data_IF_026527550556
#
_entry.id   IF_026527550556
#
_cell.length_a   1.000
_cell.length_b   1.000
_cell.length_c   1.000
_cell.angle_alpha   90.00
_cell.angle_beta   90.00
_cell.angle_gamma   90.00
#
_symmetry.space_group_name_H-M   'P 1'
#
loop_
_entity.id
_entity.type
_entity.pdbx_description
1 polymer ?
#
# COMPACT_ATOMS: atom_id res chain seq x y z
N UNK A 1 20.52 -12.77 -26.68
CA UNK A 1 20.46 -13.32 -25.18
C UNK A 1 19.03 -13.86 -24.73
N UNK A 2 18.57 -14.92 -24.38
CA UNK A 2 17.37 -15.19 -24.21
C UNK A 2 16.86 -15.17 -23.18
N UNK A 3 15.25 -14.43 -23.28
CA UNK A 3 14.55 -13.66 -22.40
C UNK A 3 14.62 -14.51 -20.70
N UNK A 4 14.35 -15.78 -21.23
CA UNK A 4 14.56 -16.48 -19.63
C UNK A 4 16.00 -16.75 -19.00
N UNK A 5 16.82 -16.02 -19.53
CA UNK A 5 17.80 -15.72 -18.65
C UNK A 5 18.03 -14.86 -17.95
N UNK A 6 17.53 -13.75 -18.51
CA UNK A 6 17.59 -12.61 -18.25
C UNK A 6 16.82 -12.63 -16.95
N UNK A 7 15.44 -13.40 -17.07
CA UNK A 7 14.68 -13.63 -15.91
C UNK A 7 15.62 -14.41 -14.62
N UNK A 8 15.81 -15.36 -15.13
CA UNK A 8 16.67 -16.24 -14.06
C UNK A 8 17.88 -15.63 -13.51
N UNK A 9 18.70 -14.85 -14.17
CA UNK A 9 19.89 -13.78 -13.16
C UNK A 9 19.14 -13.14 -12.58
N UNK A 10 17.91 -12.27 -13.01
CA UNK A 10 17.31 -11.22 -12.01
C UNK A 10 16.48 -12.19 -10.33
N UNK A 11 15.66 -13.43 -10.34
CA UNK A 11 15.99 -14.48 -9.54
C UNK A 11 16.59 -14.81 -8.73
N UNK A 12 17.94 -15.35 -9.40
CA UNK A 12 18.89 -15.65 -8.73
C UNK A 12 19.39 -14.35 -7.80
N UNK A 13 19.56 -13.23 -8.20
CA UNK A 13 20.06 -12.22 -7.73
C UNK A 13 19.24 -11.60 -6.23
N UNK A 14 17.66 -11.62 -6.63
CA UNK A 14 16.85 -11.74 -5.47
C UNK A 14 16.95 -13.01 -4.26
N UNK A 15 17.39 -14.30 -4.71
CA UNK A 15 17.32 -15.13 -4.41
C UNK A 15 19.22 -15.25 -3.10
N UNK A 16 19.94 -14.59 -3.62
CA UNK A 16 21.10 -14.00 -2.96
C UNK A 16 21.12 -12.68 -2.22
N UNK A 17 20.07 -12.35 -2.28
CA UNK A 17 19.97 -10.75 -1.18
C UNK A 17 20.17 -9.82 -1.78
N UNK A 18 20.60 -9.86 -3.17
CA UNK A 18 21.25 -8.73 -4.19
C UNK A 18 19.87 -7.58 -3.65
N UNK A 19 20.24 -6.21 -3.35
CA UNK A 19 19.35 -5.07 -3.35
C UNK A 19 18.35 -5.34 -4.57
N UNK A 20 17.25 -5.28 -4.91
CA UNK A 20 16.42 -5.35 -6.05
C UNK A 20 16.81 -4.16 -7.26
N UNK A 21 17.26 -2.66 -6.63
CA UNK A 21 17.57 -1.80 -7.16
C UNK A 21 18.66 -2.43 -8.04
N UNK A 22 19.68 -3.15 -7.38
CA UNK A 22 20.90 -3.44 -7.95
C UNK A 22 20.74 -4.28 -9.13
N UNK A 23 20.04 -5.61 -8.69
CA UNK A 23 19.70 -6.28 -9.28
C UNK A 23 19.34 -6.08 -10.89
N UNK A 24 18.28 -5.14 -10.79
CA UNK A 24 17.04 -4.67 -11.78
C UNK A 24 18.56 -3.89 -12.85
N UNK A 25 19.35 -3.02 -12.25
CA UNK A 25 20.49 -2.39 -13.15
C UNK A 25 21.56 -3.03 -13.88
N UNK A 26 21.88 -3.96 -12.87
CA UNK A 26 22.87 -5.23 -13.57
C UNK A 26 22.10 -6.15 -14.73
N UNK A 27 20.57 -6.57 -14.44
CA UNK A 27 20.55 -7.28 -15.84
C UNK A 27 19.49 -6.30 -16.50
N UNK A 28 19.51 -5.51 -16.44
CA UNK A 28 19.22 -4.41 -17.60
C UNK A 28 20.58 -4.21 -18.39
N UNK A 29 21.60 -4.35 -18.26
CA UNK A 29 23.02 -4.06 -18.61
C UNK A 29 23.27 -5.28 -19.61
N UNK A 30 22.99 -6.53 -18.70
CA UNK A 30 23.20 -7.74 -19.39
C UNK A 30 22.79 -7.92 -20.95
N UNK A 31 22.26 -7.70 -21.63
CA UNK A 31 21.77 -7.54 -22.86
C UNK A 31 22.51 -6.78 -24.50
N UNK A 32 22.95 -5.67 -23.08
CA UNK A 32 24.21 -5.16 -23.94
C UNK A 32 25.39 -5.01 -24.27
N UNK A 33 25.87 -6.46 -23.22
CA UNK A 33 27.30 -6.96 -22.86
C UNK A 33 27.21 -8.24 -23.78
N UNK A 34 26.09 -8.83 -23.63
CA UNK A 34 26.17 -10.50 -24.27
C UNK A 34 25.57 -10.69 -25.44
N UNK A 35 24.66 -9.49 -26.06
CA UNK A 35 24.19 -10.03 -27.23
C UNK A 35 24.71 -9.15 -28.24
N UNK A 36 25.51 -9.32 -28.98
CA UNK A 36 26.14 -8.04 -30.12
C UNK A 36 24.71 -7.96 -30.85
N UNK A 37 23.63 -8.15 -30.96
CA UNK A 37 21.93 -7.78 -31.65
C UNK A 37 21.71 -6.97 -31.12
N UNK A 38 21.88 -6.43 -29.92
CA UNK A 38 21.16 -5.92 -28.61
C UNK A 38 22.63 -4.44 -28.76
N UNK A 39 21.46 -3.53 -30.16
CA UNK A 39 22.63 -2.49 -30.50
C UNK A 39 22.35 -1.28 -29.47
N UNK A 40 21.29 -1.31 -28.15
CA UNK A 40 21.21 -0.35 -27.37
C UNK A 40 22.65 -0.06 -25.99
N UNK A 41 23.14 0.33 -25.88
CA UNK A 41 24.48 0.61 -25.39
C UNK A 41 24.23 1.41 -23.65
N UNK A 42 25.08 1.13 -22.93
CA UNK A 42 24.86 2.15 -21.49
C UNK A 42 24.53 2.75 -21.20
N UNK A 43 24.95 3.94 -22.08
CA UNK A 43 23.86 5.70 -22.73
C UNK A 43 22.49 5.34 -22.78
N UNK A 44 22.38 4.56 -23.21
CA UNK A 44 20.91 4.53 -22.98
C UNK A 44 19.85 4.60 -21.90
N UNK A 45 20.46 3.46 -21.41
CA UNK A 45 20.08 2.67 -20.31
C UNK A 45 20.30 3.74 -18.94
N UNK A 46 21.38 4.49 -19.34
CA UNK A 46 21.30 5.60 -18.11
C UNK A 46 20.11 6.51 -18.55
N UNK A 47 20.07 6.93 -19.54
CA UNK A 47 19.36 8.21 -20.09
C UNK A 47 17.94 7.47 -19.68
N UNK A 48 17.32 6.49 -19.96
CA UNK A 48 16.32 5.71 -19.27
C UNK A 48 15.92 5.70 -17.94
N UNK A 49 16.75 5.44 -16.67
CA UNK A 49 16.96 5.85 -16.06
C UNK A 49 16.55 7.39 -15.51
N UNK A 50 17.36 7.99 -15.86
CA UNK A 50 17.26 9.62 -15.87
C UNK A 50 15.56 10.04 -16.28
N UNK A 51 15.06 9.92 -17.45
CA UNK A 51 14.18 10.04 -17.95
C UNK A 51 12.70 9.69 -16.96
N UNK A 52 13.13 8.33 -16.54
CA UNK A 52 12.25 7.62 -15.92
C UNK A 52 12.07 8.73 -13.94
N UNK A 53 13.06 9.66 -13.77
CA UNK A 53 12.74 9.93 -12.31
C UNK A 53 11.85 11.27 -12.71
N UNK A 54 12.37 12.03 -14.25
CA UNK A 54 11.90 13.56 -14.50
C UNK A 54 10.54 13.50 -15.13
N UNK A 55 9.57 13.35 -14.19
CA UNK A 55 7.87 13.10 -13.72
C UNK A 55 7.39 13.60 -12.84
N UNK A 56 6.51 14.77 -13.34
CA UNK A 56 5.36 15.66 -12.04
C UNK A 56 5.26 14.89 -11.30
N UNK A 57 3.88 13.54 -11.95
CA UNK A 57 3.55 12.80 -10.01
C UNK A 57 4.17 12.08 -9.54
N UNK A 58 6.08 12.20 -9.82
CA UNK A 58 6.71 11.39 -9.16
C UNK A 58 6.82 12.46 -7.38
N UNK A 59 6.85 13.48 -7.84
CA UNK A 59 7.02 14.79 -6.93
C UNK A 59 5.90 14.17 -5.21
N UNK A 60 5.04 13.87 -6.00
CA UNK A 60 3.55 13.31 -4.93
C UNK A 60 4.26 12.63 -3.58
N UNK A 61 4.76 11.34 -4.53
CA UNK A 61 5.73 10.53 -3.25
C UNK A 61 6.88 11.38 -1.91
N UNK A 62 7.52 11.62 -2.86
CA UNK A 62 8.19 12.32 -1.60
C UNK A 62 7.57 12.97 -0.53
N UNK A 63 6.48 13.95 -1.35
CA UNK A 63 5.43 14.75 -0.27
C UNK A 63 4.96 14.18 0.79
N UNK A 64 3.91 12.75 -0.17
CA UNK A 64 3.07 11.89 0.75
C UNK A 64 3.62 11.48 1.72
N UNK A 65 5.14 10.55 1.55
CA UNK A 65 6.02 10.28 2.42
C UNK A 65 6.39 11.32 3.70
N UNK A 66 6.44 12.43 3.42
CA UNK A 66 6.84 13.68 4.38
C UNK A 66 5.67 13.73 5.29
N UNK A 67 4.84 13.98 4.60
CA UNK A 67 3.43 14.21 5.06
C UNK A 67 2.74 12.97 5.89
N UNK A 68 2.75 11.72 5.15
CA UNK A 68 2.96 10.72 6.64
C UNK A 68 3.73 10.66 7.54
N UNK A 69 5.34 10.79 7.71
CA UNK A 69 5.85 10.86 8.95
C UNK A 69 5.84 11.89 9.65
N UNK A 70 5.55 13.72 9.20
CA UNK A 70 4.92 14.85 10.13
C UNK A 70 3.67 14.17 11.00
N UNK A 71 2.82 13.27 10.61
CA UNK A 71 1.41 13.40 10.80
C UNK A 71 1.46 11.90 11.84
N UNK A 72 2.26 11.24 11.24
CA UNK A 72 2.64 9.78 12.50
C UNK A 72 3.35 10.41 13.98
N UNK A 73 4.48 11.22 13.48
CA UNK A 73 5.30 11.86 14.71
C UNK A 73 4.09 12.95 15.56
N UNK A 74 3.55 13.13 14.86
CA UNK A 74 2.18 14.54 15.34
C UNK A 74 1.01 14.04 16.21
N UNK A 75 0.70 12.87 16.45
CA UNK A 75 -0.11 12.02 16.92
C UNK A 75 -1.30 11.69 16.63
N UNK A 76 -1.02 12.04 15.32
CA UNK A 76 -2.70 12.00 14.27
C UNK A 76 -3.22 10.46 14.50
N UNK A 77 -2.49 9.39 14.54
CA UNK A 77 -3.41 8.31 14.74
C UNK A 77 -4.18 7.95 15.60
N UNK A 78 -3.67 8.35 16.68
CA UNK A 78 -3.90 8.68 18.33
C UNK A 78 -5.34 9.16 18.50
N UNK A 79 -5.43 10.23 17.70
CA UNK A 79 -6.71 11.14 17.40
C UNK A 79 -7.86 10.65 16.71
N UNK A 80 -7.21 9.88 15.47
CA UNK A 80 -8.77 9.16 14.48
C UNK A 80 -8.67 7.83 15.53
N UNK A 81 -7.65 7.15 16.55
CA UNK A 81 -8.08 6.05 17.54
C UNK A 81 -9.10 6.41 18.22
N UNK A 82 -8.65 7.34 19.10
CA UNK A 82 -9.47 7.77 20.13
C UNK A 82 -11.15 7.93 19.57
N UNK A 83 -11.37 8.45 18.18
CA UNK A 83 -12.34 8.84 18.00
C UNK A 83 -13.26 7.94 17.45
N UNK A 84 -12.75 6.81 16.66
CA UNK A 84 -13.43 5.47 16.39
C UNK A 84 -13.55 4.89 17.54
N UNK A 85 -12.95 4.55 18.24
CA UNK A 85 -13.28 3.72 19.86
C UNK A 85 -14.18 4.13 20.74
N UNK A 86 -14.31 5.81 20.30
CA UNK A 86 -15.57 6.41 21.12
C UNK A 86 -16.88 6.12 20.51
N UNK A 87 -16.90 5.62 19.44
CA UNK A 87 -18.39 5.65 18.58
C UNK A 87 -18.25 3.93 18.63
N UNK A 88 -17.43 3.02 18.30
CA UNK A 88 -17.85 1.62 18.17
C UNK A 88 -17.16 0.78 19.40
N UNK A 89 -16.61 1.38 20.79
CA UNK A 89 -15.71 0.77 21.13
C UNK A 89 -16.70 -0.15 22.10
N UNK A 90 -18.05 0.58 22.24
CA UNK A 90 -19.11 -0.59 23.22
C UNK A 90 -19.96 -1.66 22.63
N UNK A 91 -19.32 -1.70 21.01
CA UNK A 91 -20.15 -2.91 20.58
C UNK A 91 -19.17 -4.29 20.03
N UNK A 92 -19.81 -5.15 20.19
CA UNK A 92 -18.87 -6.41 19.99
C UNK A 92 -18.18 -6.51 18.73
N UNK A 93 -16.47 -6.36 19.17
CA UNK A 93 -15.41 -6.71 18.40
C UNK A 93 -15.34 -4.88 18.19
N UNK A 94 -15.96 -3.75 18.73
CA UNK A 94 -15.79 -2.52 18.74
C UNK A 94 -14.22 -2.00 18.73
N UNK A 95 -13.35 -2.50 19.67
CA UNK A 95 -11.88 -2.19 19.52
C UNK A 95 -11.10 -2.40 18.44
N UNK A 96 -11.32 -3.62 17.83
CA UNK A 96 -10.67 -4.13 16.45
C UNK A 96 -11.33 -3.95 15.30
N UNK A 97 -12.52 -3.05 15.09
CA UNK A 97 -13.30 -2.63 14.45
C UNK A 97 -12.51 -0.90 14.38
N UNK A 98 -12.55 -0.65 15.26
CA UNK A 98 -11.82 1.01 15.13
C UNK A 98 -10.17 0.59 14.84
N UNK A 99 -9.46 0.06 15.14
CA UNK A 99 -8.23 0.14 14.54
C UNK A 99 -8.13 -0.51 12.97
N UNK A 100 -9.52 -1.18 12.29
CA UNK A 100 -9.45 -1.07 11.00
C UNK A 100 -9.71 0.24 10.68
N UNK A 101 -10.78 1.25 11.09
CA UNK A 101 -11.19 2.08 10.56
C UNK A 101 -10.02 3.15 10.58
N UNK A 102 -9.12 2.84 12.01
CA UNK A 102 -7.98 3.49 11.90
C UNK A 102 -6.93 3.31 10.98
N UNK A 103 -6.94 2.64 10.43
CA UNK A 103 -5.68 1.75 9.45
C UNK A 103 -6.59 2.59 8.17
N UNK A 104 -7.92 2.66 7.59
CA UNK A 104 -8.40 3.02 6.41
C UNK A 104 -7.85 4.49 6.58
N UNK A 105 -8.45 5.11 7.38
CA UNK A 105 -8.02 6.71 7.70
C UNK A 105 -6.78 7.13 7.48
N UNK A 106 -5.84 6.89 8.46
CA UNK A 106 -4.42 7.01 8.68
C UNK A 106 -3.66 6.52 6.94
N UNK A 107 -4.45 5.23 6.30
CA UNK A 107 -3.72 4.93 5.09
C UNK A 107 -4.65 6.32 3.91
N UNK A 108 -5.33 6.34 3.93
CA UNK A 108 -5.60 7.79 4.09
C UNK A 108 -4.44 8.88 3.57
N UNK A 109 -3.73 8.95 4.62
CA UNK A 109 -2.52 10.03 5.04
C UNK A 109 -1.41 9.46 4.59
N UNK A 110 -0.94 8.52 4.45
CA UNK A 110 0.35 7.79 4.57
C UNK A 110 0.64 7.06 3.07
N UNK A 111 -0.08 6.67 2.29
CA UNK A 111 -0.29 6.38 0.96
C UNK A 111 0.75 5.03 1.23
N UNK A 112 0.92 3.97 2.33
CA UNK A 112 1.96 3.06 2.71
C UNK A 112 1.48 2.07 3.64
N UNK A 113 1.44 0.60 3.10
CA UNK A 113 0.88 -0.49 4.25
C UNK A 113 2.16 -0.29 5.41
N UNK A 114 3.16 -0.63 5.10
CA UNK A 114 4.53 -0.64 6.58
C UNK A 114 4.55 0.69 7.03
N UNK A 115 3.53 2.07 6.80
CA UNK A 115 3.74 3.12 7.76
C UNK A 115 2.59 2.70 8.55
N UNK A 116 1.43 2.77 7.57
CA UNK A 116 0.25 2.06 8.48
C UNK A 116 -0.23 1.47 9.69
N UNK A 117 0.98 0.41 9.39
CA UNK A 117 1.58 -0.91 10.35
C UNK A 117 1.82 0.04 11.50
N UNK A 118 3.20 0.38 11.22
CA UNK A 118 3.82 1.23 12.38
C UNK A 118 3.29 2.60 13.11
N UNK A 119 2.74 3.41 12.32
CA UNK A 119 2.20 4.34 13.24
C UNK A 119 0.80 3.78 13.90
N UNK A 120 0.04 3.36 13.64
CA UNK A 120 -1.14 2.50 14.13
C UNK A 120 -1.22 1.59 15.07
N UNK A 121 0.09 0.25 15.00
CA UNK A 121 0.17 -0.49 15.61
C UNK A 121 0.59 -0.16 16.54
N UNK A 122 1.58 0.53 17.09
CA UNK A 122 3.01 0.65 17.73
C UNK A 122 1.88 1.54 19.25
N UNK A 123 0.82 2.02 18.63
CA UNK A 123 -0.16 2.30 19.93
C UNK A 123 -1.24 1.32 20.03
N UNK A 124 -1.53 1.11 19.34
CA UNK A 124 -3.15 0.15 19.37
C UNK A 124 -2.91 -1.69 19.62
N UNK A 125 -1.72 -1.91 19.51
CA UNK A 125 -0.94 -3.43 20.12
C UNK A 125 -1.27 -3.34 21.93
N UNK A 126 -0.67 -2.22 22.14
CA UNK A 126 -0.26 -2.47 23.91
C UNK A 126 -1.97 -2.52 24.72
N UNK A 127 -2.80 -0.77 23.76
CA UNK A 127 -3.82 -0.73 24.08
C UNK A 127 -5.06 -2.07 24.12
N UNK A 128 -5.06 -3.22 23.14
CA UNK A 128 -5.92 -3.93 22.99
C UNK A 128 -5.37 -4.81 23.75
N UNK A 129 -4.84 -5.35 24.02
CA UNK A 129 -4.00 -6.50 24.75
C UNK A 129 -3.87 -6.44 26.21
N UNK A 130 -4.01 -4.59 26.47
CA UNK A 130 -4.27 -4.22 27.79
C UNK A 130 -5.88 -4.74 28.11
N UNK A 131 -6.64 -4.37 26.80
CA UNK A 131 -7.86 -4.19 27.36
C UNK A 131 -8.46 -6.40 27.54
N UNK A 132 -7.26 -7.15 27.15
CA UNK A 132 -7.38 -8.32 27.65
C UNK A 132 -7.78 -9.17 25.79
N UNK A 133 -7.32 -8.82 25.08
CA UNK A 133 -7.18 -9.23 23.72
C UNK A 133 -6.26 -9.76 23.16
N UNK A 134 -6.28 -11.03 22.66
CA UNK A 134 -4.75 -12.10 22.29
C UNK A 134 -4.02 -11.28 21.39
N UNK A 135 -2.50 -10.99 22.20
CA UNK A 135 -1.72 -10.46 21.73
C UNK A 135 -1.41 -10.33 20.28
N UNK A 136 -1.37 -12.02 19.68
CA UNK A 136 -1.40 -12.46 18.51
C UNK A 136 -2.51 -12.07 17.13
N UNK A 137 -3.40 -12.42 17.80
CA UNK A 137 -4.85 -11.71 16.65
C UNK A 137 -4.88 -10.22 16.80
N UNK A 138 -4.62 -9.23 17.70
CA UNK A 138 -3.88 -7.62 17.62
C UNK A 138 -3.60 -7.70 16.72
N UNK A 139 -2.07 -8.15 16.90
CA UNK A 139 -0.75 -8.33 15.80
C UNK A 139 -1.55 -8.12 14.75
N UNK A 140 -2.08 -9.68 14.00
CA UNK A 140 -2.39 -10.01 12.89
C UNK A 140 -3.16 -9.06 12.46
N UNK A 141 -4.43 -8.52 13.47
CA UNK A 141 -5.38 -7.54 12.27
C UNK A 141 -4.54 -6.76 12.08
N UNK A 142 -3.69 -6.00 12.85
CA UNK A 142 -3.02 -4.53 12.47
C UNK A 142 -2.21 -4.61 11.05
N UNK A 143 -1.67 -5.69 11.37
CA UNK A 143 -0.53 -6.16 9.68
C UNK A 143 -1.46 -6.18 8.87
N UNK A 144 -2.57 -6.65 9.00
CA UNK A 144 -3.46 -7.30 7.74
C UNK A 144 -4.60 -6.18 7.43
N UNK A 145 -4.70 -4.86 8.14
CA UNK A 145 -5.41 -4.00 8.09
C UNK A 145 -4.62 -2.61 7.49
N UNK A 146 -3.81 -2.68 7.78
CA UNK A 146 -2.26 -1.80 7.34
C UNK A 146 -2.38 -2.00 5.86
N UNK A 147 -2.40 -3.28 5.57
CA UNK A 147 -2.63 -3.14 4.14
C UNK A 147 -3.57 -2.53 3.13
N UNK A 148 -4.36 -1.95 3.82
CA UNK A 148 -5.60 -0.79 3.52
C UNK A 148 -4.70 0.76 2.78
N UNK A 149 -3.74 1.02 4.02
CA UNK A 149 -2.91 2.04 3.50
C UNK A 149 -2.59 2.32 2.13
N UNK A 150 -2.61 1.19 1.24
CA UNK A 150 -2.07 1.24 -0.37
C UNK A 150 -3.28 0.78 -1.10
N UNK A 151 -4.14 0.84 -1.05
CA UNK A 151 -5.68 0.41 -1.54
C UNK A 151 -6.11 2.06 -1.46
N UNK A 152 -6.57 2.63 0.05
CA UNK A 152 -6.88 3.46 0.23
C UNK A 152 -6.50 5.41 -0.49
N UNK A 153 -6.49 5.98 -1.10
CA UNK A 153 -6.24 7.02 -2.05
C UNK A 153 -5.64 7.89 -0.91
N UNK A 154 -4.94 8.64 -0.49
CA UNK A 154 -3.79 8.73 -1.67
C UNK A 154 -3.08 7.72 -1.55
N UNK A 155 -2.37 6.94 -2.43
CA UNK A 155 -1.99 5.74 -2.48
C UNK A 155 -0.41 5.64 -3.21
N UNK A 156 0.70 5.33 -2.83
CA UNK A 156 1.96 5.51 -3.76
C UNK A 156 2.23 4.47 -4.48
N UNK A 157 1.65 3.43 -4.72
CA UNK A 157 1.51 2.35 -5.81
C UNK A 157 0.52 2.49 -6.82
N UNK A 158 -0.91 3.22 -6.49
CA UNK A 158 -1.23 3.99 -7.53
C UNK A 158 -0.74 4.71 -8.43
N UNK A 159 0.02 5.83 -7.38
CA UNK A 159 0.90 7.04 -8.36
C UNK A 159 2.00 6.16 -9.42
N UNK A 160 2.62 5.32 -9.13
CA UNK A 160 3.27 4.00 -9.74
C UNK A 160 2.97 3.56 -10.82
N UNK A 161 1.81 3.17 -10.73
CA UNK A 161 1.22 2.01 -11.59
C UNK A 161 0.78 3.20 -12.69
N UNK A 162 0.35 4.39 -12.09
CA UNK A 162 -0.14 5.91 -13.30
C UNK A 162 0.54 6.04 -13.90
N UNK A 163 2.17 5.89 -13.67
CA UNK A 163 3.49 6.69 -14.46
C UNK A 163 3.78 5.32 -15.49
N UNK A 164 3.31 4.23 -14.90
CA UNK A 164 4.00 2.68 -15.56
C UNK A 164 3.18 2.55 -16.84
N UNK A 165 1.22 2.50 -16.29
CA UNK A 165 0.59 2.30 -17.42
C UNK A 165 0.10 3.61 -18.28
N UNK A 166 0.15 4.59 -17.66
CA UNK A 166 -0.45 6.05 -18.74
C UNK A 166 -1.70 6.17 -18.19
N UNK A 167 -2.23 5.49 -17.09
CA UNK A 167 -3.42 5.96 -16.71
C UNK A 167 -3.57 7.02 -15.63
N UNK A 168 -4.60 7.89 -15.24
CA UNK A 168 -4.67 9.21 -14.42
C UNK A 168 -5.26 8.73 -13.31
N UNK A 169 -3.95 9.18 -12.65
CA UNK A 169 -3.90 8.92 -10.78
C UNK A 169 -4.90 9.12 -10.20
N UNK A 170 -5.61 10.20 -10.41
CA UNK A 170 -6.88 10.80 -10.24
C UNK A 170 -7.99 9.58 -10.15
N UNK A 171 -8.33 9.46 -11.44
CA UNK A 171 -9.24 7.98 -11.50
C UNK A 171 -9.30 6.77 -10.55
N UNK A 172 -7.17 6.08 -10.57
CA UNK A 172 -7.05 5.13 -9.72
C UNK A 172 -7.20 5.78 -8.33
N UNK A 173 -7.27 7.20 -8.03
CA UNK A 173 -7.34 7.18 -6.52
C UNK A 173 -9.13 7.44 -6.16
N UNK A 174 -9.76 7.49 -7.40
CA UNK A 174 -11.27 7.35 -7.12
C UNK A 174 -11.84 5.72 -7.15
N UNK A 175 -10.88 5.18 -8.02
CA UNK A 175 -11.35 3.55 -8.00
C UNK A 175 -10.92 2.64 -6.98
N UNK A 176 -10.05 3.21 -5.97
CA UNK A 176 -9.20 2.66 -5.26
C UNK A 176 -10.20 2.55 -3.60
N UNK A 177 -11.69 3.52 -3.65
CA UNK A 177 -11.62 3.61 -2.33
C UNK A 177 -13.11 3.09 -2.43
N UNK A 178 -13.65 2.39 -2.97
CA UNK A 178 -15.01 1.36 -2.78
C UNK A 178 -14.00 -0.32 -2.29
N UNK A 179 -13.03 -0.33 -3.20
CA UNK A 179 -12.16 -1.89 -3.17
C UNK A 179 -11.91 -1.84 -1.55
N UNK A 180 -11.19 -0.33 -1.15
CA UNK A 180 -10.77 -0.13 0.23
C UNK A 180 -12.22 -0.42 1.43
N UNK A 181 -12.80 0.31 1.10
CA UNK A 181 -14.20 0.06 2.00
C UNK A 181 -14.30 -1.02 2.30
N UNK A 182 -15.02 -1.72 0.65
CA UNK A 182 -15.52 -3.11 0.83
C UNK A 182 -14.53 -4.39 1.60
N UNK A 183 -13.01 -4.22 1.76
CA UNK A 183 -12.25 -4.53 2.60
C UNK A 183 -12.29 -4.58 4.09
N UNK A 184 -12.01 -3.26 3.99
CA UNK A 184 -11.81 -2.70 5.68
C UNK A 184 -12.93 -3.57 6.08
N UNK A 185 -14.70 -3.49 5.58
CA UNK A 185 -16.15 -3.83 6.12
C UNK A 185 -15.82 -5.76 5.89
N UNK A 186 -15.09 -6.51 5.16
CA UNK A 186 -14.86 -7.61 5.15
C UNK A 186 -13.99 -8.08 6.19
N UNK A 187 -13.37 -7.35 6.55
CA UNK A 187 -11.88 -7.27 8.02
C UNK A 187 -13.16 -7.28 9.07
N UNK A 188 -13.76 -6.15 9.02
CA UNK A 188 -14.67 -6.12 10.45
C UNK A 188 -15.61 -6.95 10.74
N UNK A 189 -16.01 -7.57 9.60
CA UNK A 189 -17.12 -8.88 9.58
C UNK A 189 -16.38 -9.65 10.31
N UNK A 190 -14.62 -10.34 10.10
CA UNK A 190 -14.03 -11.44 10.42
C UNK A 190 -13.85 -11.12 12.14
N UNK A 191 -13.26 -9.55 12.41
CA UNK A 191 -13.01 -9.88 13.62
C UNK A 191 -14.79 -9.35 14.49
N UNK A 192 -16.04 -9.43 14.57
CA UNK A 192 -17.09 -9.81 15.01
C UNK A 192 -17.09 -11.04 14.90
N UNK A 193 -16.71 -11.94 13.82
CA UNK A 193 -16.94 -13.24 14.09
C UNK A 193 -16.05 -13.66 15.13
N UNK A 194 -14.60 -13.43 15.00
CA UNK A 194 -13.24 -13.82 15.87
C UNK A 194 -14.00 -13.57 17.46
N UNK A 195 -14.53 -12.05 17.66
CA UNK A 195 -14.27 -11.72 18.94
C UNK A 195 -15.98 -12.30 19.84
N UNK A 196 -16.87 -12.94 18.48
CA UNK A 196 -17.89 -13.73 19.15
C UNK A 196 -18.05 -14.89 19.65
N UNK A 197 -17.03 -15.95 19.15
CA UNK A 197 -16.47 -16.74 19.51
C UNK A 197 -15.45 -17.07 20.63
N UNK A 198 -14.22 -16.58 20.76
CA UNK A 198 -13.39 -16.00 22.00
C UNK A 198 -13.69 -15.52 22.85
N UNK A 199 -15.18 -14.62 23.00
CA UNK A 199 -14.59 -13.48 23.78
C UNK A 199 -14.18 -12.67 23.94
N UNK A 200 -14.75 -11.29 24.71
CA UNK A 200 -14.07 -9.98 24.98
C UNK A 200 -14.31 -9.85 26.67
N UNK A 201 -13.64 -9.35 27.04
CA UNK A 201 -13.43 -8.55 28.25
C UNK A 201 -14.21 -6.80 28.70
N UNK A 202 -15.81 -7.35 28.48
CA UNK A 202 -16.94 -5.91 28.02
C UNK A 202 -16.52 -5.20 29.67
N UNK A 203 -15.84 -5.31 30.72
CA UNK A 203 -15.38 -4.44 31.92
C UNK A 203 -15.12 -3.40 31.83
N UNK A 204 -13.31 -4.31 31.31
CA UNK A 204 -12.21 -3.45 30.78
C UNK A 204 -12.32 -2.46 29.44
N UNK A 205 -13.20 -3.16 28.71
CA UNK A 205 -13.30 -2.99 27.23
C UNK A 205 -14.30 -1.45 27.96
N UNK A 206 -15.32 -1.69 28.55
CA UNK A 206 -16.38 -0.56 28.84
C UNK A 206 -15.51 0.95 29.49
N UNK A 207 -14.46 0.69 30.81
CA UNK A 207 -14.16 1.26 31.44
C UNK A 207 -12.93 1.93 30.36
N UNK A 208 -12.68 1.68 29.39
CA UNK A 208 -11.68 2.29 28.68
C UNK A 208 -12.29 3.35 28.00
N UNK A 209 -13.88 2.76 27.51
CA UNK A 209 -14.77 3.86 26.50
C UNK A 209 -15.59 4.88 27.34
N UNK A 210 -15.28 4.64 28.45
CA UNK A 210 -15.91 5.19 29.96
C UNK A 210 -15.07 6.63 29.98
N UNK A 211 -13.81 6.28 29.96
CA UNK A 211 -12.94 7.19 30.05
C UNK A 211 -12.97 7.94 28.90
N UNK A 212 -13.38 7.67 27.58
CA UNK A 212 -13.22 8.79 26.62
C UNK A 212 -14.60 9.29 26.82
N UNK A 213 -15.70 8.65 26.69
CA UNK A 213 -16.69 9.51 26.89
C UNK A 213 -17.05 10.56 28.05
N UNK A 214 -16.12 10.18 29.37
CA UNK A 214 -16.08 11.20 30.42
C UNK A 214 -15.43 12.25 29.71
N UNK A 215 -14.79 12.05 28.97
CA UNK A 215 -14.11 13.48 28.30
C UNK A 215 -14.77 14.18 27.77
N UNK A 216 -16.26 13.51 27.16
CA UNK A 216 -17.44 14.41 26.27
C UNK A 216 -17.25 14.31 24.99
N UNK A 217 -18.31 13.78 24.25
CA UNK A 217 -17.86 13.68 23.01
C UNK A 217 -17.55 15.30 22.37
N UNK A 218 -17.71 16.69 22.29
CA UNK A 218 -17.31 17.21 21.56
C UNK A 218 -16.07 17.82 21.82
N UNK A 219 -15.37 17.56 22.95
CA UNK A 219 -13.85 17.59 23.54
C UNK A 219 -13.32 16.59 22.72
N UNK A 220 -13.33 15.19 22.48
CA UNK A 220 -13.22 13.99 21.36
C UNK A 220 -13.18 14.48 20.12
N UNK A 221 -14.07 15.11 19.62
CA UNK A 221 -14.61 15.71 18.01
C UNK A 221 -13.86 16.65 17.73
N UNK A 222 -13.55 17.67 18.80
CA UNK A 222 -12.38 18.85 18.65
C UNK A 222 -11.09 18.54 18.76
N UNK A 223 -10.28 17.70 19.28
CA UNK A 223 -9.20 16.55 19.35
C UNK A 223 -8.65 16.22 18.23
N UNK A 224 -9.89 15.48 17.13
CA UNK A 224 -9.69 14.43 16.55
C UNK A 224 -10.29 15.36 14.95
N UNK A 225 -11.06 16.72 15.39
CA UNK A 225 -11.07 17.28 13.75
C UNK A 225 -10.30 17.51 12.95
N UNK A 226 -9.65 17.81 13.23
CA UNK A 226 -8.06 18.29 12.22
C UNK A 226 -7.20 16.91 11.74
N UNK A 227 -7.44 15.67 12.61
CA UNK A 227 -6.89 14.48 12.12
C UNK A 227 -8.29 14.19 10.95
N UNK A 228 -9.11 13.59 11.40
CA UNK A 228 -10.07 13.58 10.34
C UNK A 228 -10.25 14.57 8.66
N UNK A 229 -10.07 16.07 8.94
CA UNK A 229 -10.15 16.87 8.05
C UNK A 229 -8.81 16.12 6.78
N UNK A 230 -7.36 15.58 7.55
CA UNK A 230 -6.92 15.76 6.59
C UNK A 230 -7.18 14.88 5.40
N UNK A 231 -7.56 13.52 4.98
CA UNK A 231 -7.95 13.19 4.50
C UNK A 231 -8.71 14.07 3.49
N UNK A 232 -9.94 14.07 3.92
CA UNK A 232 -11.49 14.93 3.42
C UNK A 232 -10.54 16.17 2.43
N UNK A 233 -9.36 16.97 2.96
CA UNK A 233 -8.51 18.18 2.38
C UNK A 233 -7.69 17.49 0.77
N UNK A 234 -7.36 16.49 1.13
CA UNK A 234 -6.20 15.90 0.42
C UNK A 234 -7.31 15.59 -0.78
N UNK A 235 -8.26 14.77 -0.53
CA UNK A 235 -9.18 14.22 -1.65
C UNK A 235 -10.26 14.69 -2.08
N UNK A 236 -10.60 15.66 -1.42
CA UNK A 236 -11.43 16.90 -1.93
C UNK A 236 -10.72 17.94 -2.87
N UNK A 237 -9.39 18.24 -2.87
CA UNK A 237 -8.62 19.01 -3.34
C UNK A 237 -8.81 18.43 -5.29
N UNK A 238 -8.44 17.04 -4.83
CA UNK A 238 -8.27 15.97 -5.73
C UNK A 238 -9.48 15.91 -6.81
N UNK A 239 -10.24 15.53 -6.40
CA UNK A 239 -11.54 15.19 -6.73
C UNK A 239 -12.71 16.63 -7.01
N UNK A 240 -12.38 17.72 -6.42
CA UNK A 240 -12.76 19.11 -7.23
C UNK A 240 -11.76 19.57 -8.53
N UNK A 241 -10.70 18.68 -8.47
CA UNK A 241 -10.19 19.62 -9.65
C UNK A 241 -9.27 20.94 -9.23
N UNK A 242 -9.56 20.89 -7.84
CA UNK A 242 -8.99 22.43 -7.83
C UNK A 242 -7.11 22.08 -7.72
N UNK A 243 -6.55 20.79 -7.33
CA UNK A 243 -5.49 20.46 -7.19
C UNK A 243 -5.20 19.42 -8.04
N UNK A 244 -3.99 18.71 -8.55
CA UNK A 244 -3.46 17.66 -9.02
C UNK A 244 -3.01 16.88 -7.62
N UNK A 245 -2.87 15.34 -7.78
CA UNK A 245 -2.25 14.59 -7.02
C UNK A 245 -1.21 15.38 -6.45
N UNK A 246 -0.19 16.18 -7.22
CA UNK A 246 0.86 16.40 -6.68
C UNK A 246 1.05 17.75 -5.92
N UNK A 247 0.48 18.37 -6.22
CA UNK A 247 -0.18 19.54 -5.96
C UNK A 247 -0.72 19.34 -4.53
N UNK A 248 -1.92 18.70 -4.19
CA UNK A 248 -2.37 18.54 -3.07
C UNK A 248 -1.52 17.44 -2.09
N UNK A 249 -0.72 16.58 -2.56
CA UNK A 249 0.55 16.17 -1.89
C UNK A 249 1.80 17.47 -1.24
N UNK A 250 1.82 18.39 -1.97
CA UNK A 250 2.68 19.77 -1.21
C UNK A 250 1.09 20.34 -0.29
N UNK A 251 -0.05 20.35 -0.36
CA UNK A 251 -1.03 20.96 0.30
C UNK A 251 -1.11 19.69 1.61
N UNK A 252 -0.58 18.79 2.09
CA UNK A 252 -0.77 17.65 2.81
C UNK A 252 0.59 17.93 3.69
N UNK A 253 1.88 18.19 3.05
CA UNK A 253 2.88 18.42 4.42
C UNK A 253 2.35 19.86 5.13
N UNK A 254 2.13 20.94 3.99
CA UNK A 254 2.23 22.13 4.70
C UNK A 254 0.69 22.12 5.69
N UNK A 255 -0.57 21.28 5.41
CA UNK A 255 -1.24 20.99 6.74
C UNK A 255 -0.83 19.81 7.60
N UNK A 256 -0.17 19.30 6.99
CA UNK A 256 0.39 18.37 8.31
C UNK A 256 1.38 19.07 9.35
N UNK A 257 2.12 20.03 8.87
CA UNK A 257 3.18 20.75 9.91
C UNK A 257 2.06 21.88 10.32
N UNK A 258 1.38 22.12 10.05
CA UNK A 258 0.11 23.25 10.51
C UNK A 258 -0.53 22.64 11.83
N UNK A 259 -1.12 21.76 11.27
CA UNK A 259 -1.69 20.57 12.45
C UNK A 259 -0.60 20.28 14.05
N UNK A 260 0.74 19.84 13.57
CA UNK A 260 1.14 18.90 14.46
C UNK A 260 2.04 20.31 15.36
N UNK A 261 2.69 21.56 14.64
CA UNK A 261 3.45 22.51 14.98
C UNK A 261 2.46 23.39 15.42
N UNK A 262 1.00 23.63 15.38
CA UNK A 262 0.39 24.88 15.99
C UNK A 262 -0.77 24.57 16.43
N UNK A 263 -1.57 23.39 16.23
CA UNK A 263 -2.84 23.04 16.94
C UNK A 263 -2.75 21.99 17.85
N UNK A 264 -1.86 20.99 17.56
CA UNK A 264 -1.46 20.19 18.47
C UNK A 264 -0.20 20.11 19.15
N UNK A 265 0.67 20.96 18.99
CA UNK A 265 2.07 21.46 19.44
C UNK A 265 2.79 19.71 20.03
N UNK A 266 2.82 18.76 19.29
CA UNK A 266 3.76 17.70 19.39
C UNK A 266 4.40 17.31 18.96
N UNK A 267 5.09 18.36 17.68
CA UNK A 267 6.41 18.45 17.23
C UNK A 267 6.53 20.20 17.44
N UNK A 268 8.09 19.83 17.80
CA UNK A 268 9.08 21.46 17.39
C UNK A 268 9.97 21.56 16.60
N UNK A 269 9.42 22.94 16.10
CA UNK A 269 10.49 23.53 15.19
C UNK A 269 12.16 22.98 14.98
N UNK A 270 13.02 22.24 15.40
CA UNK A 270 13.86 21.21 15.91
C UNK A 270 13.84 19.99 15.38
N UNK A 271 12.80 19.84 15.53
CA UNK A 271 12.24 18.46 14.94
C UNK A 271 12.08 17.96 13.75
N UNK A 272 12.23 18.99 13.00
CA UNK A 272 11.67 19.11 11.13
C UNK A 272 13.17 18.27 10.60
N UNK A 273 13.91 18.85 11.33
CA UNK A 273 15.24 18.32 10.73
C UNK A 273 15.55 16.62 10.60
N UNK A 274 15.08 16.20 11.87
CA UNK A 274 14.80 14.78 12.05
C UNK A 274 14.12 13.95 11.05
N UNK A 275 12.64 14.52 11.20
CA UNK A 275 11.64 14.14 10.00
C UNK A 275 12.19 14.19 8.87
N UNK A 276 12.66 15.51 8.25
CA UNK A 276 13.28 15.28 7.05
C UNK A 276 14.15 14.41 6.49
N UNK A 277 15.11 14.09 7.40
CA UNK A 277 16.54 13.07 7.44
C UNK A 277 15.42 11.80 6.98
N UNK A 278 14.39 11.28 8.17
CA UNK A 278 13.96 10.01 7.91
C UNK A 278 12.66 9.94 6.43
N UNK A 279 12.51 11.20 6.00
CA UNK A 279 11.82 11.42 5.24
C UNK A 279 12.51 10.87 3.65
N UNK A 280 14.02 11.53 3.72
CA UNK A 280 14.81 11.38 2.81
C UNK A 280 15.30 9.71 2.76
N UNK A 281 15.30 9.27 3.99
CA UNK A 281 16.14 7.96 4.04
C UNK A 281 14.87 6.63 3.11
N UNK A 282 13.58 6.77 3.83
CA UNK A 282 12.43 6.82 2.94
C UNK A 282 12.42 6.26 1.86
N UNK A 283 12.57 8.04 1.28
CA UNK A 283 11.91 7.86 -0.30
C UNK A 283 13.01 7.79 -1.27
N UNK A 284 14.04 8.16 -1.11
CA UNK A 284 15.56 7.63 -2.09
C UNK A 284 15.99 6.77 -2.31
N UNK A 285 15.39 5.18 -1.64
CA UNK A 285 15.19 3.67 -2.50
C UNK A 285 14.63 3.10 -3.64
N UNK A 286 13.09 4.39 -3.01
CA UNK A 286 11.98 4.22 -3.99
C UNK A 286 12.53 4.77 -5.31
N UNK A 287 13.23 6.04 -5.15
CA UNK A 287 13.40 6.45 -6.43
C UNK A 287 14.42 6.00 -7.38
N UNK A 288 15.67 5.00 -6.29
CA UNK A 288 16.76 4.53 -7.67
C UNK A 288 16.20 3.23 -7.68
N UNK A 289 14.84 2.42 -7.27
CA UNK A 289 14.17 1.37 -7.70
C UNK A 289 13.07 2.08 -9.13
N UNK A 290 13.02 3.00 -8.96
CA UNK A 290 12.46 3.66 -10.63
C UNK A 290 13.14 3.93 -11.25
N UNK A 291 14.22 4.38 -11.39
CA UNK A 291 14.98 4.86 -12.53
C UNK A 291 15.49 3.47 -12.87
N UNK A 292 16.07 2.59 -12.11
CA UNK A 292 16.77 1.27 -12.46
C UNK A 292 15.40 0.29 -12.94
N UNK A 293 14.19 -0.09 -12.81
CA UNK A 293 12.98 -0.53 -13.49
C UNK A 293 12.37 0.03 -14.33
N UNK A 294 12.87 1.44 -14.62
CA UNK A 294 11.94 2.37 -16.18
C UNK A 294 13.34 1.79 -16.73
N UNK A 295 14.42 1.57 -16.68
CA UNK A 295 15.64 1.22 -17.84
C UNK A 295 15.59 -0.32 -18.07
N UNK A 296 15.29 -1.14 -17.09
CA UNK A 296 14.77 -3.20 -16.81
C UNK A 296 13.43 -3.02 -17.91
N UNK A 297 12.50 -1.82 -17.73
CA UNK A 297 11.39 -2.07 -18.61
C UNK A 297 11.56 -1.90 -19.86
N UNK A 298 12.08 -0.84 -20.01
CA UNK A 298 12.68 -0.46 -21.55
C UNK A 298 13.60 -1.66 -22.19
N UNK A 299 14.63 -1.76 -21.33
CA UNK A 299 15.44 -3.59 -22.54
C UNK A 299 14.19 -4.75 -22.35
N UNK A 300 12.89 -5.04 -21.60
CA UNK A 300 12.08 -5.74 -22.12
C UNK A 300 11.29 -5.72 -22.98
N UNK A 301 10.45 -4.00 -23.19
CA UNK A 301 10.30 -3.60 -24.56
C UNK A 301 11.21 -3.70 -25.21
N UNK A 302 12.30 -3.68 -25.58
CA UNK A 302 13.04 -3.57 -26.54
C UNK A 302 13.10 -5.56 -27.37
N UNK A 303 13.59 -6.03 -26.24
CA UNK A 303 13.29 -7.60 -26.39
C UNK A 303 11.76 -8.45 -26.95
N UNK A 304 10.77 -7.25 -26.88
CA UNK A 304 9.37 -7.43 -27.77
C UNK A 304 9.07 -8.47 -26.58
N UNK A 305 9.39 -8.75 -25.15
CA UNK A 305 9.06 -9.59 -23.93
C UNK A 305 7.34 -9.32 -23.67
N UNK A 306 6.44 -8.01 -23.67
CA UNK A 306 5.70 -7.84 -23.56
C UNK A 306 4.80 -9.02 -24.75
N UNK A 307 4.93 -8.67 -25.67
CA UNK A 307 4.38 -9.53 -27.16
C UNK A 307 4.76 -11.01 -26.95
N UNK A 308 5.87 -11.62 -26.65
CA UNK A 308 5.98 -12.99 -26.22
C UNK A 308 5.23 -13.31 -25.51
N UNK A 309 5.28 -13.12 -24.20
CA UNK A 309 4.23 -13.23 -23.08
C UNK A 309 2.52 -13.11 -23.59
N UNK A 310 2.45 -12.58 -24.31
CA UNK A 310 0.86 -12.23 -24.84
C UNK A 310 0.75 -13.36 -26.00
N UNK A 311 1.88 -13.38 -26.64
CA UNK A 311 1.58 -14.45 -27.96
C UNK A 311 0.96 -16.22 -26.81
N UNK A 312 2.19 -16.19 -26.22
CA UNK A 312 2.21 -17.19 -25.30
C UNK A 312 0.94 -17.96 -24.71
N UNK A 313 0.50 -16.57 -23.82
CA UNK A 313 -0.99 -17.01 -23.10
C UNK A 313 -2.13 -16.63 -23.92
N UNK A 314 -2.14 -16.02 -25.24
CA UNK A 314 -3.22 -16.34 -26.32
C UNK A 314 -3.47 -17.84 -26.94
N UNK A 315 -2.24 -18.06 -27.00
CA UNK A 315 -2.16 -19.63 -28.19
C UNK A 315 -2.43 -20.73 -26.86
N UNK A 316 -2.28 -20.79 -25.75
CA UNK A 316 -2.73 -21.75 -24.56
C UNK A 316 -3.71 -21.57 -23.60
N UNK A 317 -4.38 -20.42 -23.64
CA UNK A 317 -5.55 -20.06 -22.63
C UNK A 317 -6.54 -19.31 -23.91
N UNK A 318 -7.40 -19.75 -23.40
CA UNK A 318 -8.67 -19.26 -24.94
C UNK A 318 -10.05 -18.77 -23.72
N UNK A 319 -9.88 -19.13 -22.08
CA UNK A 319 -10.57 -18.72 -21.12
C UNK A 319 -10.40 -17.14 -20.71
N UNK A 320 -10.78 -16.21 -20.30
CA UNK A 320 -10.51 -15.19 -20.00
C UNK A 320 -10.30 -14.69 -18.29
N UNK A 321 -11.26 -15.55 -17.98
CA UNK A 321 -11.37 -16.17 -16.61
C UNK A 321 -9.91 -16.52 -16.10
N UNK A 322 -9.70 -17.72 -16.90
CA UNK A 322 -8.66 -19.11 -16.22
C UNK A 322 -7.09 -17.69 -16.39
N UNK A 323 -7.13 -16.98 -17.43
CA UNK A 323 -5.82 -15.77 -17.93
C UNK A 323 -6.30 -15.02 -16.58
N UNK A 324 -7.30 -14.44 -16.21
CA UNK A 324 -6.92 -13.66 -14.70
C UNK A 324 -6.89 -13.96 -13.52
N UNK A 325 -7.41 -15.62 -13.40
CA UNK A 325 -7.00 -16.16 -12.15
C UNK A 325 -4.93 -16.13 -12.25
N UNK A 326 -4.92 -16.96 -13.61
CA UNK A 326 -3.00 -17.24 -13.40
C UNK A 326 -3.08 -15.87 -13.24
N UNK A 327 -3.04 -15.10 -13.77
CA UNK A 327 -2.68 -13.57 -13.26
C UNK A 327 -2.49 -12.96 -12.07
N UNK A 328 -3.71 -13.46 -11.00
CA UNK A 328 -4.14 -12.98 -9.82
C UNK A 328 -2.86 -14.03 -9.07
N UNK A 329 -2.67 -15.23 -9.65
CA UNK A 329 -2.11 -16.05 -8.56
C UNK A 329 -0.66 -15.47 -8.72
N UNK A 330 0.21 -15.28 -9.97
CA UNK A 330 1.13 -14.69 -10.65
C UNK A 330 1.15 -13.39 -9.46
N UNK A 331 1.00 -12.45 -9.24
CA UNK A 331 1.00 -11.33 -8.56
C UNK A 331 0.93 -11.14 -7.33
N UNK A 332 -0.19 -12.32 -6.51
CA UNK A 332 -0.04 -12.71 -5.25
C UNK A 332 1.53 -13.07 -5.11
N UNK A 333 2.03 -13.95 -5.96
CA UNK A 333 3.43 -14.98 -5.60
C UNK A 333 4.40 -13.88 -5.68
N UNK A 334 4.64 -12.70 -6.67
CA UNK A 334 5.25 -11.73 -6.67
C UNK A 334 5.39 -10.71 -5.49
N UNK A 335 4.00 -10.01 -4.98
CA UNK A 335 3.86 -9.67 -3.92
C UNK A 335 4.12 -10.02 -2.59
N UNK A 336 4.18 -11.51 -2.47
CA UNK A 336 5.25 -12.25 -1.33
C UNK A 336 6.67 -11.67 -1.22
N UNK A 337 7.15 -11.60 -2.67
CA UNK A 337 8.47 -11.95 -2.38
C UNK A 337 9.39 -10.10 -3.05
N UNK A 338 8.59 -9.56 -3.07
CA UNK A 338 9.15 -8.30 -3.26
C UNK A 338 7.73 -6.60 -3.32
N UNK A 339 8.47 -5.63 -2.68
CA UNK A 339 7.56 -4.66 -2.91
C UNK A 339 6.74 -4.16 -3.78
N UNK A 340 5.98 -3.56 -3.29
CA UNK A 340 4.98 -3.26 -4.52
C UNK A 340 5.79 -2.42 -5.73
N UNK A 341 6.30 -0.92 -5.70
CA UNK A 341 7.19 -0.53 -6.18
C UNK A 341 7.35 -0.93 -7.30
N UNK A 342 8.72 -2.10 -7.34
CA UNK A 342 9.57 -2.32 -7.94
C UNK A 342 7.84 -3.53 -8.75
N UNK A 343 7.15 -4.55 -7.88
CA UNK A 343 6.75 -4.97 -8.97
C UNK A 343 5.86 -4.72 -9.50
N UNK A 344 4.81 -3.57 -9.56
CA UNK A 344 4.36 -2.46 -10.32
C UNK A 344 5.08 -1.95 -11.84
N UNK A 345 6.72 -1.28 -11.56
CA UNK A 345 7.08 -0.57 -12.37
C UNK A 345 7.40 -2.23 -13.67
N UNK A 346 7.92 -3.39 -12.97
CA UNK A 346 8.04 -4.20 -13.87
C UNK A 346 6.84 -4.76 -14.93
N UNK A 347 6.17 -4.77 -13.87
CA UNK A 347 5.08 -6.35 -14.39
C UNK A 347 3.72 -5.34 -14.84
N UNK A 348 3.55 -3.96 -15.10
CA UNK A 348 2.50 -3.05 -16.03
C UNK A 348 2.54 -3.34 -17.12
N UNK A 349 3.86 -3.09 -17.82
CA UNK A 349 4.47 -3.09 -19.00
C UNK A 349 3.93 -4.45 -19.77
N UNK A 350 4.09 -5.67 -18.85
CA UNK A 350 4.00 -6.85 -19.32
C UNK A 350 2.90 -7.41 -19.52
N UNK A 351 1.78 -7.02 -18.43
CA UNK A 351 0.44 -7.83 -17.66
C UNK A 351 -0.90 -6.36 -18.52
N UNK A 352 -0.04 -5.39 -18.65
CA UNK A 352 -1.46 -4.20 -18.86
C UNK A 352 -2.22 -4.47 -20.15
N UNK A 353 -0.73 -5.06 -21.91
CA UNK A 353 -1.62 -5.35 -22.39
C UNK A 353 -2.11 -6.56 -22.89
N UNK A 354 -1.82 -7.72 -21.83
CA UNK A 354 -2.59 -8.85 -22.10
C UNK A 354 -4.47 -8.46 -21.52
N UNK A 355 -4.03 -7.78 -20.38
CA UNK A 355 -5.68 -7.53 -19.89
C UNK A 355 -6.54 -6.41 -20.63
N UNK A 356 -5.74 -5.34 -21.06
CA UNK A 356 -6.64 -4.67 -22.22
C UNK A 356 -7.07 -5.71 -23.56
N UNK A 357 -5.90 -6.38 -24.00
CA UNK A 357 -6.84 -7.22 -25.19
C UNK A 357 -8.18 -8.22 -24.71
N UNK A 358 -8.18 -8.60 -23.26
CA UNK A 358 -9.20 -9.26 -22.73
C UNK A 358 -10.46 -8.46 -22.27
N UNK A 359 -10.39 -6.67 -22.89
CA UNK A 359 -11.33 -5.64 -22.30
C UNK A 359 -10.94 -5.28 -21.55
N UNK A 360 -10.33 -5.27 -20.60
CA UNK A 360 -10.55 -5.11 -18.87
C UNK A 360 -9.55 -3.91 -19.43
N UNK A 361 -10.16 -2.90 -18.37
CA UNK A 361 -10.14 -1.33 -18.03
C UNK A 361 -8.54 -1.17 -17.45
N UNK A 362 -7.83 -0.17 -17.91
CA UNK A 362 -6.52 -0.25 -17.26
C UNK A 362 -6.17 -0.01 -15.98
N UNK A 363 -7.81 1.18 -15.44
CA UNK A 363 -7.60 1.57 -13.87
C UNK A 363 -8.22 0.18 -13.02
N UNK A 364 -9.39 -0.20 -13.55
CA UNK A 364 -9.26 -1.61 -12.57
C UNK A 364 -8.35 -2.56 -12.23
N UNK A 365 -7.71 -2.82 -13.51
CA UNK A 365 -6.38 -3.46 -13.36
C UNK A 365 -5.47 -3.12 -12.63
N UNK A 366 -5.28 -1.69 -12.54
CA UNK A 366 -4.42 -0.51 -11.08
C UNK A 366 -4.72 -1.34 -10.01
N UNK A 367 -6.24 -1.07 -9.97
CA UNK A 367 -6.46 -1.79 -8.64
C UNK A 367 -6.59 -2.97 -8.36
N UNK A 368 -6.58 -4.03 -9.10
CA UNK A 368 -6.85 -5.56 -8.90
C UNK A 368 -4.96 -5.57 -8.82
N UNK A 369 -4.09 -5.15 -9.50
CA UNK A 369 -2.78 -5.26 -9.18
C UNK A 369 -2.17 -4.77 -7.59
N UNK A 370 -3.01 -3.75 -7.18
CA UNK A 370 -2.46 -2.79 -5.63
C UNK A 370 -2.58 -3.80 -4.84
N UNK A 371 -4.38 -3.97 -4.74
CA UNK A 371 -4.74 -4.93 -3.78
C UNK A 371 -4.31 -6.44 -3.68
N UNK A 372 -3.63 -7.16 -4.84
CA UNK A 372 -2.47 -8.40 -4.72
C UNK A 372 -1.52 -8.17 -4.19
N UNK A 373 -0.92 -7.18 -4.70
CA UNK A 373 0.59 -6.69 -4.15
C UNK A 373 0.42 -6.51 -2.34
N UNK A 374 -1.60 -5.90 -2.11
CA UNK A 374 -0.87 -5.55 -0.67
C UNK A 374 -1.36 -6.55 0.17
N UNK A 375 -2.11 -7.64 -0.23
CA UNK A 375 -2.04 -8.83 0.21
C UNK A 375 -0.68 -9.64 0.33
N UNK A 376 0.30 -10.37 -0.26
CA UNK A 376 1.28 -10.50 -0.54
C UNK A 376 2.42 -9.37 0.38
N UNK A 377 2.21 -8.01 0.97
CA UNK A 377 3.05 -7.66 2.32
C UNK A 377 2.33 -8.85 3.56
N UNK A 378 1.34 -9.32 3.75
CA UNK A 378 0.88 -9.95 4.70
C UNK A 378 0.65 -11.60 4.48
N UNK A 379 1.59 -12.00 3.46
CA UNK A 379 1.67 -13.43 3.17
C UNK A 379 3.51 -13.40 2.76
N UNK A 380 3.61 -14.66 3.79
CA UNK A 380 4.84 -15.37 4.07
C UNK A 380 4.92 -15.72 2.33
N UNK A 381 6.62 -15.59 2.15
CA UNK A 381 7.61 -15.66 3.31
C UNK A 381 8.30 -14.44 3.46
N UNK A 382 7.79 -13.43 2.96
CA UNK A 382 8.16 -12.10 3.24
C UNK A 382 7.03 -11.47 4.29
N UNK A 383 6.41 -10.96 3.42
CA UNK A 383 5.12 -10.47 3.88
C UNK A 383 5.62 -9.54 5.00
N UNK A 384 6.24 -7.97 3.98
CA UNK A 384 6.47 -6.31 4.33
C UNK A 384 5.74 -6.37 6.00
N UNK A 385 4.75 -6.63 6.10
CA UNK A 385 3.57 -5.92 7.13
C UNK A 385 3.66 -6.82 8.55
N UNK A 386 4.10 -7.72 8.12
CA UNK A 386 4.11 -9.60 9.48
C UNK A 386 5.56 -8.59 10.18
N UNK A 387 6.60 -8.18 8.79
CA UNK A 387 8.00 -8.05 9.80
C UNK A 387 7.80 -6.80 10.45
N UNK A 388 6.99 -5.71 10.18
CA UNK A 388 6.90 -4.51 10.92
C UNK A 388 6.44 -4.88 11.92
N UNK A 389 5.16 -5.31 12.16
CA UNK A 389 3.95 -5.62 13.11
C UNK A 389 5.13 -7.18 14.10
N UNK A 390 5.34 -7.81 13.76
CA UNK A 390 6.62 -8.26 14.73
C UNK A 390 7.61 -7.69 15.46
N UNK A 391 8.29 -6.92 14.79
CA UNK A 391 9.24 -5.91 15.53
C UNK A 391 8.13 -4.70 16.58
N UNK A 392 7.23 -4.85 16.50
CA UNK A 392 6.52 -3.64 17.47
C UNK A 392 5.91 -4.60 18.86
N UNK A 393 5.42 -5.97 18.65
CA UNK A 393 4.86 -7.07 19.06
C UNK A 393 5.32 -7.89 20.36
N UNK A 394 7.15 -7.89 19.42
CA UNK A 394 7.26 -9.25 19.96
C UNK A 394 7.16 -10.54 19.58
N UNK A 395 6.29 -10.72 18.39
CA UNK A 395 5.64 -11.63 18.31
C UNK A 395 6.47 -12.58 16.81
N UNK A 396 6.94 -13.97 16.90
CA UNK A 396 7.35 -14.66 15.69
C UNK A 396 6.49 -14.60 14.67
N UNK A 397 7.18 -13.62 13.29
CA UNK A 397 6.12 -13.21 12.10
C UNK A 397 5.41 -14.30 11.82
N UNK A 398 6.23 -16.14 11.67
CA UNK A 398 5.17 -17.31 11.41
C UNK A 398 3.80 -17.72 12.30
N UNK A 399 3.91 -17.09 13.41
CA UNK A 399 2.89 -17.17 14.14
C UNK A 399 1.76 -15.76 14.36
N UNK A 400 2.22 -14.71 13.81
CA UNK A 400 1.28 -14.05 12.97
C UNK A 400 0.58 -14.06 11.83
N UNK A 401 1.35 -14.38 11.05
CA UNK A 401 1.17 -14.83 9.73
C UNK A 401 -0.16 -16.32 9.57
N UNK A 402 -0.02 -17.37 10.68
CA UNK A 402 -0.93 -17.89 10.99
C UNK A 402 -2.18 -17.83 11.02
N UNK A 403 -2.03 -16.62 12.30
CA UNK A 403 -3.20 -15.79 13.07
C UNK A 403 -3.78 -15.00 11.66
N UNK A 404 -3.11 -14.30 10.75
CA UNK A 404 -3.71 -13.64 9.71
C UNK A 404 -4.44 -14.08 8.50
N UNK A 405 -3.78 -15.21 8.23
CA UNK A 405 -4.78 -16.74 7.67
C UNK A 405 -6.44 -16.09 7.26
N UNK A 406 -6.72 -16.38 8.02
CA UNK A 406 -8.05 -16.46 7.91
C UNK A 406 -8.49 -14.71 7.40
N UNK A 407 -8.03 -13.68 7.55
CA UNK A 407 -8.49 -12.78 7.27
C UNK A 407 -7.88 -12.28 5.71
N UNK A 408 -6.73 -12.84 5.38
CA UNK A 408 -6.09 -13.14 4.23
C UNK A 408 -7.38 -14.06 3.23
N UNK A 409 -8.08 -14.57 3.77
CA UNK A 409 -9.34 -15.27 3.08
C UNK A 409 -10.44 -14.35 2.81
N UNK A 410 -10.29 -13.35 3.72
CA UNK A 410 -11.73 -12.61 3.27
C UNK A 410 -10.93 -11.18 2.21
N UNK A 411 -9.53 -10.89 2.27
CA UNK A 411 -8.91 -9.87 1.60
C UNK A 411 -9.08 -10.81 -0.07
N UNK A 412 -8.68 -11.87 -0.51
CA UNK A 412 -8.11 -12.65 -1.17
C UNK A 412 -10.06 -12.90 -1.93
N UNK A 413 -11.10 -13.00 -1.60
CA UNK A 413 -12.60 -13.17 -1.56
C UNK A 413 -13.08 -11.93 -1.98
N UNK A 414 -12.30 -10.56 -1.29
CA UNK A 414 -12.26 -9.03 -1.93
C UNK A 414 -11.93 -8.85 -3.13
N UNK A 415 -10.31 -9.58 -3.47
CA UNK A 415 -9.72 -9.07 -4.44
C UNK A 415 -10.35 -9.98 -5.79
N UNK A 416 -11.20 -11.15 -5.96
CA UNK A 416 -11.76 -11.99 -6.83
C UNK A 416 -12.91 -11.05 -6.90
N UNK A 417 -13.64 -10.92 -6.09
CA UNK A 417 -15.48 -9.35 -6.49
C UNK A 417 -14.28 -8.41 -7.34
N UNK A 418 -13.49 -7.84 -6.83
CA UNK A 418 -12.68 -6.19 -7.57
C UNK A 418 -12.35 -7.21 -9.19
N UNK A 419 -11.82 -8.22 -9.33
CA UNK A 419 -11.59 -8.72 -10.46
C UNK A 419 -13.02 -9.22 -11.41
N UNK A 420 -13.80 -9.80 -11.17
CA UNK A 420 -14.69 -9.92 -11.71
C UNK A 420 -16.03 -9.67 -12.02
N UNK A 421 -16.27 -8.30 -11.32
CA UNK A 421 -17.50 -7.22 -11.21
C UNK A 421 -16.29 -5.92 -11.13
N UNK A 422 -16.82 -5.09 -12.70
CA UNK A 422 -15.88 -4.06 -12.59
C UNK A 422 -16.17 -2.57 -12.30
N UNK A 423 -17.67 -2.82 -11.72
CA UNK A 423 -18.47 -1.98 -10.71
C UNK A 423 -18.08 -1.32 -9.65
N UNK A 424 -17.19 -2.43 -8.90
CA UNK A 424 -16.53 -2.29 -7.68
C UNK A 424 -15.59 -1.28 -7.91
N UNK A 425 -14.45 -1.19 -8.82
CA UNK A 425 -13.27 -0.61 -8.89
C UNK A 425 -13.75 0.60 -9.62
N UNK A 426 -15.00 0.72 -10.73
CA UNK A 426 -15.33 2.07 -11.45
C UNK A 426 -16.65 2.73 -11.56
N UNK A 427 -17.16 2.16 -10.45
CA UNK A 427 -18.48 3.28 -10.18
C UNK A 427 -18.02 4.39 -9.89
N UNK A 428 -17.50 4.87 -9.70
CA UNK A 428 -16.98 5.99 -9.23
C UNK A 428 -16.32 7.36 -10.75
N UNK A 429 -15.88 6.51 -11.36
CA UNK A 429 -15.23 7.07 -12.65
C UNK A 429 -16.45 7.42 -13.19
#
# INVERSE_FOLDING_TARGET
MPVALLFIIFVAGLIIAIPVSITLGITAVLPSVFDPSFTVGAKYLIRAMFSGLDSFPLLAVPMFVLSGIIMAKGGISRKLFDIFAYFLGNLTAGMPCAVIVTCLFYGAISGSAPATVAAVGSMTIPILTGLGYDLTFTTAIVAVAGGLGVIIPPSIPFIMYGMASGASVSDLFLAGIIPGLMIGGLLMLYAIFYCRRNGEDKEKIRSEVQKLHDKGLFKVVKESFFALLSPIIILGCIYSGIASPTEAAVISVFYALFVSLVVYRSIRIRDIWSILQEAIRTFTPILFILATSTAFSRVLTLMQVPQTVSEFISSNFHSPVLILLIINLFLLIVGMVMDTTPAILILTPILLPIVTNLGMDPVQFGVIMVVNLAIGFVTPPIGVNLFVASSLADVPVMTIAKKAMPMIVYFLAALLLITFIPAISLALL
#
